data_IF_779396473402
#
_entry.id   IF_779396473402
#
_cell.length_a   1.000
_cell.length_b   1.000
_cell.length_c   1.000
_cell.angle_alpha   90.00
_cell.angle_beta   90.00
_cell.angle_gamma   90.00
#
_symmetry.space_group_name_H-M   'P 1'
#
loop_
_entity.id
_entity.type
_entity.pdbx_description
1 polymer ?
#
# COMPACT_ATOMS: atom_id res chain seq x y z
N UNK A 1 -22.20 25.99 -7.17
CA UNK A 1 -22.45 24.70 -7.94
C UNK A 1 -20.56 23.69 -7.91
N UNK A 2 -19.79 24.17 -7.27
CA UNK A 2 -18.86 23.04 -7.36
C UNK A 2 -19.06 22.30 -6.25
N UNK A 3 -19.92 21.90 -5.45
CA UNK A 3 -20.23 21.25 -4.06
C UNK A 3 -20.95 19.48 -4.90
N UNK A 4 -21.41 19.76 -5.82
CA UNK A 4 -21.99 18.63 -6.57
C UNK A 4 -21.06 17.71 -7.36
N UNK A 5 -19.64 18.14 -7.97
CA UNK A 5 -18.78 17.56 -9.06
C UNK A 5 -18.18 16.66 -7.85
N UNK A 6 -17.39 17.03 -6.62
CA UNK A 6 -16.65 16.37 -5.36
C UNK A 6 -17.15 15.32 -5.31
N UNK A 7 -18.00 15.40 -4.83
CA UNK A 7 -19.53 14.42 -4.12
C UNK A 7 -19.12 12.93 -5.42
N UNK A 8 -19.36 13.38 -6.33
CA UNK A 8 -19.49 12.46 -8.05
C UNK A 8 -18.25 11.64 -8.05
N UNK A 9 -17.05 12.04 -7.56
CA UNK A 9 -15.50 12.23 -8.14
C UNK A 9 -15.36 11.26 -6.89
N UNK A 10 -15.74 11.33 -5.93
CA UNK A 10 -15.31 10.69 -4.26
C UNK A 10 -16.01 9.24 -4.38
N UNK A 11 -17.67 9.35 -5.03
CA UNK A 11 -18.27 7.96 -5.04
C UNK A 11 -17.84 7.11 -6.13
N UNK A 12 -17.03 7.32 -7.44
CA UNK A 12 -16.25 7.04 -8.21
C UNK A 12 -15.07 6.04 -7.65
N UNK A 13 -14.24 6.42 -6.87
CA UNK A 13 -13.13 5.88 -6.00
C UNK A 13 -13.46 4.98 -5.32
N UNK A 14 -14.35 4.94 -4.69
CA UNK A 14 -14.90 4.06 -3.50
C UNK A 14 -15.02 2.62 -3.68
N UNK A 15 -14.77 2.04 -2.54
CA UNK A 15 -14.56 0.45 -3.44
C UNK A 15 -15.03 -0.28 -2.10
N UNK A 16 -15.91 -1.23 -2.00
CA UNK A 16 -16.69 -1.92 -0.43
C UNK A 16 -15.44 -2.27 0.00
N UNK A 17 -15.54 -2.45 1.13
CA UNK A 17 -15.09 -3.10 2.01
C UNK A 17 -15.79 -3.61 3.44
N UNK A 18 -15.91 -4.73 3.09
CA UNK A 18 -16.40 -5.74 4.08
C UNK A 18 -15.74 -6.82 4.94
N UNK A 19 -15.74 -6.69 6.00
CA UNK A 19 -15.05 -7.98 7.04
C UNK A 19 -16.27 -8.72 7.74
N UNK A 20 -16.23 -9.66 7.59
CA UNK A 20 -17.42 -10.77 8.37
C UNK A 20 -16.70 -10.88 9.96
N UNK A 21 -17.43 -10.38 10.77
CA UNK A 21 -17.76 -10.50 12.39
C UNK A 21 -17.57 -11.76 12.56
N UNK A 22 -16.74 -12.43 13.64
CA UNK A 22 -16.63 -13.53 14.61
C UNK A 22 -18.18 -13.90 15.18
N UNK A 23 -19.06 -13.05 15.08
CA UNK A 23 -20.62 -13.41 15.20
C UNK A 23 -21.51 -13.12 13.74
N UNK A 24 -20.82 -13.61 12.68
CA UNK A 24 -21.57 -13.53 11.47
C UNK A 24 -22.21 -12.39 10.74
N UNK A 25 -22.13 -11.29 11.52
CA UNK A 25 -22.16 -9.75 11.13
C UNK A 25 -21.11 -9.37 10.01
N UNK A 26 -21.26 -8.32 9.34
CA UNK A 26 -20.62 -7.85 8.80
C UNK A 26 -20.02 -6.37 9.08
N UNK A 27 -19.12 -5.96 8.96
CA UNK A 27 -18.38 -4.69 9.82
C UNK A 27 -18.16 -3.95 8.41
N UNK A 28 -18.98 -2.96 8.08
CA UNK A 28 -18.21 -1.94 6.90
C UNK A 28 -17.34 -0.75 6.94
N UNK A 29 -16.44 -0.78 6.08
CA UNK A 29 -14.76 -0.19 6.64
C UNK A 29 -15.16 1.37 5.32
N UNK A 30 -16.06 0.89 4.67
CA UNK A 30 -15.90 1.76 3.66
C UNK A 30 -16.84 3.17 3.54
N UNK A 31 -18.10 3.14 5.01
CA UNK A 31 -18.69 4.21 5.96
C UNK A 31 -18.31 4.71 7.16
N UNK A 32 -18.95 6.07 7.10
CA UNK A 32 -19.18 6.22 8.31
C UNK A 32 -20.23 6.12 9.36
N UNK A 33 -21.25 5.90 8.88
CA UNK A 33 -22.74 5.39 9.22
C UNK A 33 -22.80 4.71 10.38
N UNK A 34 -23.68 5.61 11.51
CA UNK A 34 -23.53 5.50 12.77
C UNK A 34 -22.20 5.21 13.55
N UNK A 35 -21.51 6.26 13.37
CA UNK A 35 -20.12 6.41 13.41
C UNK A 35 -20.44 7.95 14.51
N UNK A 36 -19.65 7.79 15.79
CA UNK A 36 -19.68 9.02 16.57
C UNK A 36 -18.37 9.35 17.18
N UNK A 37 -18.29 10.94 17.41
CA UNK A 37 -17.08 10.79 18.47
C UNK A 37 -17.10 12.25 18.38
N UNK A 38 -16.33 12.59 19.69
CA UNK A 38 -16.96 13.94 20.21
C UNK A 38 -16.00 15.14 19.11
N UNK A 39 -16.70 16.12 19.16
CA UNK A 39 -15.83 17.73 18.76
C UNK A 39 -14.51 17.93 18.56
N UNK A 40 -13.87 18.15 18.05
CA UNK A 40 -12.59 18.46 17.51
C UNK A 40 -11.75 17.13 18.09
N UNK A 41 -12.54 16.10 17.44
CA UNK A 41 -11.21 14.88 18.04
C UNK A 41 -10.08 15.17 17.10
N UNK A 42 -9.04 14.77 17.23
CA UNK A 42 -7.33 14.44 16.43
C UNK A 42 -7.48 13.23 16.01
N UNK A 43 -6.79 12.80 15.48
CA UNK A 43 -6.52 11.68 14.80
C UNK A 43 -4.94 12.01 13.80
N UNK A 44 -3.96 11.60 14.07
CA UNK A 44 -2.46 11.32 14.06
C UNK A 44 -2.46 10.62 12.48
N UNK A 45 -1.86 10.50 11.41
CA UNK A 45 -1.24 9.55 10.63
C UNK A 45 0.16 10.41 9.99
N UNK A 46 0.87 8.87 10.37
CA UNK A 46 2.14 8.81 9.88
C UNK A 46 2.22 7.69 8.78
N UNK A 47 2.78 8.53 7.60
CA UNK A 47 3.28 8.02 6.17
C UNK A 47 4.56 7.46 6.17
N UNK A 48 4.72 6.46 4.91
CA UNK A 48 6.02 6.07 5.09
C UNK A 48 6.85 6.98 3.95
N UNK A 49 5.87 7.61 3.37
CA UNK A 49 6.83 8.48 1.69
C UNK A 49 5.66 9.53 1.32
N UNK A 50 5.96 10.51 1.46
CA UNK A 50 5.35 11.57 1.06
C UNK A 50 4.86 11.96 -0.48
N UNK A 51 6.01 11.54 -0.95
CA UNK A 51 6.48 11.52 -2.65
C UNK A 51 5.23 10.50 -3.45
N UNK A 52 5.00 9.41 -3.09
CA UNK A 52 4.10 8.41 -3.30
C UNK A 52 2.95 8.54 -3.64
N UNK A 53 2.57 8.36 -5.01
CA UNK A 53 1.38 8.42 -5.23
C UNK A 53 0.18 7.52 -4.70
N UNK A 54 0.65 6.58 -3.87
CA UNK A 54 -0.13 5.11 -3.36
C UNK A 54 -0.26 6.07 -1.52
N UNK A 55 0.41 7.31 -1.27
CA UNK A 55 0.06 7.80 -0.02
C UNK A 55 -0.29 9.33 -0.02
N UNK A 56 -0.34 10.02 -1.09
CA UNK A 56 -1.34 10.79 -2.00
C UNK A 56 -2.66 10.32 -1.96
N UNK A 57 -2.89 9.09 -2.35
CA UNK A 57 -4.33 8.70 -2.30
C UNK A 57 -4.85 7.91 -1.43
N UNK A 58 -3.48 7.19 0.04
CA UNK A 58 -4.37 7.33 1.33
C UNK A 58 -4.61 8.09 2.28
N UNK A 59 -4.12 9.58 1.67
CA UNK A 59 -4.32 10.89 2.30
C UNK A 59 -5.63 11.40 1.70
N UNK A 60 -5.98 11.52 0.38
CA UNK A 60 -7.35 11.85 -0.30
C UNK A 60 -8.43 10.99 0.20
N UNK A 61 -8.31 9.65 0.41
CA UNK A 61 -9.26 8.52 1.22
C UNK A 61 -9.85 8.68 2.77
N UNK A 62 -8.72 9.17 3.57
CA UNK A 62 -8.76 9.75 5.31
C UNK A 62 -9.53 10.95 5.11
N UNK A 63 -9.01 12.07 4.11
CA UNK A 63 -9.80 13.36 4.05
C UNK A 63 -11.33 13.14 4.01
N UNK A 64 -11.47 12.10 2.79
CA UNK A 64 -13.17 11.95 2.74
C UNK A 64 -13.87 11.62 3.61
N UNK A 65 -12.88 10.42 4.26
CA UNK A 65 -13.36 9.82 5.65
C UNK A 65 -13.86 10.65 6.29
N UNK A 66 -13.21 11.86 6.76
CA UNK A 66 -13.32 12.96 7.97
C UNK A 66 -14.17 14.02 7.49
N UNK A 67 -14.34 14.04 6.16
CA UNK A 67 -15.17 15.04 5.99
C UNK A 67 -17.15 14.74 5.64
N UNK A 68 -17.07 13.39 5.59
CA UNK A 68 -18.28 12.79 5.86
C UNK A 68 -18.41 11.95 7.31
N UNK A 69 -17.70 12.48 8.37
CA UNK A 69 -17.80 11.97 9.63
C UNK A 69 -18.67 13.38 9.80
N UNK A 70 -17.82 14.60 9.73
CA UNK A 70 -18.08 15.81 10.13
C UNK A 70 -19.25 16.38 9.27
N UNK A 71 -19.65 15.89 7.68
CA UNK A 71 -21.03 16.47 7.56
C UNK A 71 -21.89 15.27 8.13
N UNK A 72 -21.86 14.05 8.47
CA UNK A 72 -22.79 13.19 9.39
C UNK A 72 -23.27 14.10 10.73
N UNK A 73 -22.10 14.45 11.18
CA UNK A 73 -22.54 14.53 13.04
C UNK A 73 -22.72 16.66 12.37
N UNK A 74 -22.44 16.75 11.26
CA UNK A 74 -23.46 18.09 11.66
C UNK A 74 -22.07 19.19 12.39
N UNK A 75 -20.41 18.78 12.27
CA UNK A 75 -19.48 19.69 13.12
C UNK A 75 -19.15 20.20 11.99
N UNK A 76 -19.05 21.33 12.55
CA UNK A 76 -18.43 22.56 11.82
C UNK A 76 -17.01 23.38 12.31
N UNK A 77 -16.23 24.32 11.77
CA UNK A 77 -15.14 25.30 12.30
C UNK A 77 -14.66 24.69 13.27
N UNK A 78 -13.97 25.16 14.36
CA UNK A 78 -12.86 24.47 15.17
C UNK A 78 -13.93 23.25 16.20
N UNK A 79 -15.01 22.74 15.71
CA UNK A 79 -15.62 21.15 16.07
C UNK A 79 -15.28 20.11 15.60
N UNK A 80 -14.85 20.41 13.97
CA UNK A 80 -14.62 19.17 13.30
C UNK A 80 -13.76 18.28 13.85
N UNK A 81 -13.82 17.14 13.46
CA UNK A 81 -12.76 16.02 13.62
C UNK A 81 -11.83 16.18 12.15
N UNK A 82 -10.44 16.57 12.88
CA UNK A 82 -9.19 16.70 11.90
C UNK A 82 -7.94 15.65 12.12
N UNK A 83 -7.30 15.72 11.22
CA UNK A 83 -6.09 14.70 11.21
C UNK A 83 -4.95 16.15 10.48
N UNK A 84 -3.42 14.74 11.50
CA UNK A 84 -2.42 15.69 10.81
C UNK A 84 -2.16 14.34 9.79
N UNK A 85 -1.35 14.86 8.86
CA UNK A 85 -0.81 13.92 7.53
C UNK A 85 0.66 13.99 7.60
N UNK A 86 1.50 13.21 8.50
CA UNK A 86 3.33 13.46 8.28
C UNK A 86 3.65 12.44 7.74
N UNK A 87 5.07 12.30 7.27
CA UNK A 87 5.86 11.54 7.02
C UNK A 87 7.44 11.86 6.28
N UNK A 88 8.66 11.41 6.64
CA UNK A 88 9.75 11.18 5.45
C UNK A 88 9.08 11.66 4.26
N UNK A 89 9.95 12.24 3.28
CA UNK A 89 10.21 12.39 1.75
C UNK A 89 10.46 10.68 1.25
N UNK A 90 10.55 10.11 1.69
CA UNK A 90 10.74 8.72 0.93
C UNK A 90 10.84 7.76 1.99
N UNK A 91 11.08 6.22 1.23
CA UNK A 91 10.92 5.22 2.34
C UNK A 91 12.22 4.78 3.00
N UNK A 92 12.92 5.83 2.75
CA UNK A 92 14.46 4.83 2.77
C UNK A 92 15.15 5.34 4.49
N UNK A 93 14.42 6.63 4.32
CA UNK A 93 14.47 7.69 5.82
C UNK A 93 13.82 6.74 7.11
N UNK A 94 14.34 6.13 7.65
CA UNK A 94 13.36 5.26 9.23
C UNK A 94 13.55 5.93 10.52
N UNK A 95 14.78 6.98 10.62
CA UNK A 95 15.15 7.98 11.77
C UNK A 95 14.27 8.79 11.48
N UNK A 96 14.08 9.70 9.91
CA UNK A 96 13.02 10.52 10.36
C UNK A 96 11.49 10.02 10.53
N UNK A 97 11.27 8.97 9.99
CA UNK A 97 9.73 8.42 10.61
C UNK A 97 9.61 8.20 11.89
N UNK A 98 10.46 7.67 12.79
CA UNK A 98 10.71 7.44 14.23
C UNK A 98 10.66 8.56 15.03
N UNK A 99 11.57 9.59 14.48
CA UNK A 99 11.11 10.93 15.26
C UNK A 99 10.01 12.00 15.21
N UNK A 100 9.41 11.39 13.86
CA UNK A 100 7.78 12.10 13.33
C UNK A 100 6.99 11.49 14.77
N UNK A 101 7.16 9.71 14.35
CA UNK A 101 5.98 9.15 15.67
C UNK A 101 6.60 9.70 16.80
N UNK A 102 7.13 9.61 17.38
CA UNK A 102 7.70 10.54 18.96
C UNK A 102 6.89 12.34 19.05
N UNK A 103 7.16 12.93 17.59
CA UNK A 103 6.38 13.99 17.97
C UNK A 103 4.60 14.03 18.18
N UNK A 104 4.60 13.20 17.34
CA UNK A 104 3.09 12.85 16.99
C UNK A 104 2.45 12.30 17.81
N UNK A 105 3.17 11.31 18.71
CA UNK A 105 2.79 10.96 20.05
C UNK A 105 2.72 11.84 21.14
N UNK A 106 3.78 12.82 21.25
CA UNK A 106 3.84 13.69 22.07
C UNK A 106 2.52 14.85 22.50
N UNK A 107 1.75 14.80 21.16
CA UNK A 107 0.49 15.98 20.95
C UNK A 107 -0.59 15.32 21.24
N UNK A 108 -0.54 14.21 22.09
CA UNK A 108 -1.60 12.65 22.63
C UNK A 108 -2.72 13.12 21.79
N UNK A 109 -2.69 12.91 20.45
CA UNK A 109 -3.89 12.10 19.38
C UNK A 109 -4.66 11.44 20.33
N UNK A 110 -6.21 11.34 19.65
CA UNK A 110 -7.35 10.61 20.03
C UNK A 110 -6.97 8.90 19.48
N UNK A 111 -6.19 9.06 18.09
CA UNK A 111 -5.91 7.66 17.66
C UNK A 111 -4.59 8.16 16.79
N UNK A 112 -3.99 7.22 16.06
CA UNK A 112 -2.82 6.55 15.99
C UNK A 112 -2.52 5.88 14.70
N UNK A 113 -2.74 6.62 13.55
CA UNK A 113 -2.82 5.75 12.19
C UNK A 113 -1.03 5.31 11.82
N UNK A 114 -0.61 4.58 11.66
CA UNK A 114 1.01 4.58 11.01
C UNK A 114 1.17 3.36 9.76
N UNK A 115 1.83 4.34 8.50
CA UNK A 115 2.69 3.07 7.85
C UNK A 115 3.89 3.17 8.57
N UNK A 116 4.62 1.83 8.81
CA UNK A 116 5.98 1.87 9.35
C UNK A 116 6.63 1.22 8.23
N UNK A 117 8.21 1.96 7.76
CA UNK A 117 9.45 1.63 7.40
C UNK A 117 9.55 0.40 7.22
N UNK A 118 10.69 0.41 8.51
CA UNK A 118 10.97 -0.37 9.24
C UNK A 118 10.27 -1.77 10.65
N UNK A 119 9.96 -2.55 10.15
CA UNK A 119 9.32 -3.39 11.13
C UNK A 119 10.21 -4.35 12.69
N UNK A 120 11.58 -3.32 12.18
CA UNK A 120 12.39 -4.03 13.41
C UNK A 120 12.77 -2.67 14.38
N UNK A 121 12.24 -1.26 13.57
CA UNK A 121 11.76 -0.35 14.89
C UNK A 121 10.36 0.15 14.81
N UNK A 122 10.60 0.64 16.07
CA UNK A 122 9.15 1.38 15.99
C UNK A 122 8.33 0.72 17.28
N UNK A 123 8.93 -0.35 17.67
CA UNK A 123 8.29 -1.27 19.19
C UNK A 123 8.19 -0.24 20.22
N UNK A 124 9.09 0.39 20.84
CA UNK A 124 9.08 1.37 21.72
C UNK A 124 7.98 2.44 21.32
N UNK A 125 7.79 3.11 20.36
CA UNK A 125 6.82 3.68 20.08
C UNK A 125 5.30 3.43 19.94
N UNK A 126 5.08 1.54 20.15
CA UNK A 126 4.31 1.36 20.20
C UNK A 126 3.77 1.40 21.75
N UNK A 127 4.96 0.96 22.43
CA UNK A 127 4.87 0.84 23.94
C UNK A 127 4.27 2.34 24.75
N UNK A 128 4.64 3.49 24.10
CA UNK A 128 4.64 4.58 24.47
C UNK A 128 3.16 4.95 24.13
N UNK A 129 2.74 4.62 22.71
CA UNK A 129 0.92 4.65 22.19
C UNK A 129 0.06 4.01 23.15
N UNK A 130 0.88 2.73 23.63
CA UNK A 130 -0.40 1.92 24.58
C UNK A 130 -0.33 2.75 26.38
N UNK A 131 0.54 2.98 26.36
CA UNK A 131 1.07 3.41 27.90
C UNK A 131 0.26 5.11 27.88
N UNK A 132 0.24 5.43 26.64
CA UNK A 132 -0.92 6.79 26.53
C UNK A 132 -2.20 6.63 26.02
N UNK A 133 -2.45 5.85 25.95
CA UNK A 133 -3.83 4.63 25.57
C UNK A 133 -4.62 5.41 24.35
N UNK A 134 -3.74 5.44 23.69
CA UNK A 134 -3.77 6.22 22.30
C UNK A 134 -3.83 4.78 21.05
N UNK A 135 -5.00 3.76 20.45
CA UNK A 135 -5.22 3.42 19.96
C UNK A 135 -4.36 3.21 18.73
N UNK A 136 -3.67 2.05 17.77
CA UNK A 136 -2.95 2.46 16.60
C UNK A 136 -3.40 1.41 15.82
N UNK A 137 -3.61 2.27 14.85
CA UNK A 137 -4.04 1.30 13.10
C UNK A 137 -2.97 1.65 12.47
N UNK A 138 -2.78 0.22 11.71
CA UNK A 138 -1.41 0.40 11.27
C UNK A 138 -2.09 0.60 9.61
N UNK A 139 -1.42 1.18 8.54
CA UNK A 139 -1.78 1.28 7.36
C UNK A 139 -0.64 0.96 6.40
N UNK A 140 -1.30 -0.02 5.78
CA UNK A 140 -0.02 -1.00 4.34
C UNK A 140 0.92 -1.90 5.10
N UNK A 141 1.50 -1.38 6.04
CA UNK A 141 2.27 -2.09 6.66
C UNK A 141 2.90 -1.72 8.51
N UNK A 142 3.57 -2.80 9.18
CA UNK A 142 3.14 -2.47 10.48
C UNK A 142 4.60 -3.32 10.89
N UNK A 143 4.47 -3.75 11.96
CA UNK A 143 5.54 -4.46 12.61
C UNK A 143 4.54 -5.60 13.88
N UNK A 144 4.98 -6.95 13.70
CA UNK A 144 4.67 -7.33 15.11
C UNK A 144 4.71 -7.38 16.37
N UNK A 145 3.47 -6.96 16.67
CA UNK A 145 3.25 -6.38 17.69
C UNK A 145 1.53 -6.40 18.48
N UNK A 146 1.46 -6.90 19.71
CA UNK A 146 -0.34 -7.08 20.22
C UNK A 146 -0.44 -5.77 20.88
N UNK A 147 0.33 -4.55 20.04
CA UNK A 147 -0.31 -3.41 21.01
C UNK A 147 -1.18 -2.84 19.56
N UNK A 148 -1.37 -3.55 18.76
CA UNK A 148 -1.74 -2.99 17.62
C UNK A 148 -2.88 -3.41 17.52
N UNK A 149 -4.16 -2.27 16.98
CA UNK A 149 -5.30 -2.65 17.72
C UNK A 149 -6.00 -3.02 16.25
N UNK A 150 -5.72 -2.60 15.31
CA UNK A 150 -6.19 -2.85 13.20
C UNK A 150 -5.09 -3.07 12.73
N UNK A 151 -4.93 -3.45 11.46
CA UNK A 151 -4.42 -3.49 10.35
C UNK A 151 -4.91 -3.22 8.85
N UNK A 152 -5.08 -1.71 8.61
CA UNK A 152 -5.55 -1.64 6.98
C UNK A 152 -4.50 -1.93 6.23
N UNK A 153 -4.60 -2.89 5.23
CA UNK A 153 -3.64 -3.25 4.10
C UNK A 153 -4.42 -4.09 3.10
N UNK A 154 -3.66 -4.23 2.03
CA UNK A 154 -3.65 -5.24 1.18
C UNK A 154 -3.45 -6.98 1.60
N UNK A 155 -4.12 -7.43 1.09
CA UNK A 155 -3.47 -8.95 1.70
C UNK A 155 -2.32 -9.25 0.74
N UNK A 156 -1.10 -9.02 0.89
CA UNK A 156 0.01 -8.85 0.37
C UNK A 156 0.26 -10.29 -0.30
N UNK A 157 0.35 -11.37 0.34
CA UNK A 157 0.99 -12.69 0.20
C UNK A 157 -0.61 -12.90 -1.28
N UNK A 158 -1.86 -12.44 -0.88
CA UNK A 158 -2.66 -12.91 -2.15
C UNK A 158 -2.15 -12.57 -3.32
N UNK A 159 -1.72 -10.82 -3.17
CA UNK A 159 -1.54 -9.94 -4.54
C UNK A 159 -0.37 -10.73 -4.89
N UNK A 160 0.58 -10.51 -3.99
CA UNK A 160 1.79 -10.97 -4.60
C UNK A 160 1.82 -12.83 -5.67
N UNK A 161 0.94 -13.70 -4.60
CA UNK A 161 0.90 -14.43 -5.47
C UNK A 161 0.30 -14.78 -6.85
N UNK A 162 -0.31 -13.76 -7.22
CA UNK A 162 -1.20 -13.00 -8.37
C UNK A 162 -0.32 -12.45 -9.56
N UNK A 163 0.71 -11.89 -9.07
CA UNK A 163 1.87 -11.32 -9.80
C UNK A 163 2.28 -12.49 -10.69
N UNK A 164 2.96 -13.44 -9.25
CA UNK A 164 3.76 -14.55 -9.61
C UNK A 164 3.14 -15.23 -10.60
N UNK A 165 1.44 -15.74 -10.51
CA UNK A 165 0.81 -16.83 -11.64
C UNK A 165 0.58 -15.93 -13.12
N UNK A 166 0.59 -14.55 -12.98
CA UNK A 166 0.56 -14.17 -14.54
C UNK A 166 2.31 -13.74 -14.80
N UNK A 167 3.37 -13.28 -14.11
CA UNK A 167 4.53 -13.56 -14.59
C UNK A 167 4.97 -15.08 -15.18
N UNK A 168 4.38 -15.86 -14.58
CA UNK A 168 4.59 -16.89 -15.32
C UNK A 168 3.85 -17.23 -16.47
N UNK A 169 2.56 -17.23 -16.54
CA UNK A 169 2.37 -17.13 -17.69
C UNK A 169 2.86 -16.72 -18.98
N UNK A 170 3.28 -14.89 -18.70
CA UNK A 170 3.89 -14.51 -19.40
C UNK A 170 5.53 -14.67 -20.11
N UNK A 171 6.00 -15.65 -19.40
CA UNK A 171 7.13 -16.01 -20.08
C UNK A 171 7.11 -17.75 -20.20
N UNK A 172 5.89 -18.04 -20.24
CA UNK A 172 5.50 -19.43 -20.89
C UNK A 172 5.62 -20.42 -20.02
N UNK A 173 5.61 -20.67 -18.44
CA UNK A 173 5.95 -21.66 -17.58
C UNK A 173 7.06 -21.74 -17.08
N UNK A 174 8.22 -21.16 -17.54
CA UNK A 174 9.50 -21.71 -17.87
C UNK A 174 10.57 -21.18 -18.10
N UNK A 175 11.81 -20.96 -17.22
CA UNK A 175 12.90 -19.91 -17.16
C UNK A 175 13.27 -19.78 -15.72
N UNK A 176 14.07 -18.31 -16.17
CA UNK A 176 14.66 -17.62 -14.51
C UNK A 176 13.85 -16.38 -15.05
N UNK A 177 13.62 -15.99 -13.56
CA UNK A 177 12.86 -14.67 -12.98
C UNK A 177 13.71 -13.88 -11.66
N UNK A 178 13.70 -12.71 -11.82
CA UNK A 178 14.35 -11.96 -10.76
C UNK A 178 12.82 -11.08 -9.85
N UNK A 179 13.64 -10.51 -8.79
CA UNK A 179 12.69 -9.66 -8.14
C UNK A 179 13.67 -8.30 -8.02
N UNK A 180 12.63 -7.49 -8.29
CA UNK A 180 13.08 -5.82 -7.68
C UNK A 180 12.12 -5.60 -6.26
N UNK A 181 13.06 -5.33 -5.22
CA UNK A 181 12.30 -5.31 -3.95
C UNK A 181 12.28 -4.05 -3.25
N UNK A 182 11.70 -3.46 -3.15
CA UNK A 182 11.86 -1.76 -2.25
C UNK A 182 12.95 -1.89 -1.17
N UNK A 183 12.06 -2.29 0.47
CA UNK A 183 13.26 -2.19 1.09
C UNK A 183 13.24 -3.43 2.14
N UNK A 184 13.90 -3.92 2.36
CA UNK A 184 14.26 -5.53 2.84
C UNK A 184 13.35 -5.89 4.29
N UNK A 185 13.91 -5.00 5.14
CA UNK A 185 13.14 -4.41 6.12
C UNK A 185 11.56 -4.13 6.69
N UNK A 186 11.00 -3.84 5.36
CA UNK A 186 9.68 -3.36 5.16
C UNK A 186 8.57 -4.36 5.21
N UNK A 187 7.54 -4.81 5.62
CA UNK A 187 6.35 -5.54 6.39
C UNK A 187 6.32 -5.84 5.24
N UNK A 188 5.36 -5.44 3.84
CA UNK A 188 4.84 -4.95 3.12
C UNK A 188 6.07 -5.61 1.68
N UNK A 189 7.25 -5.20 1.29
CA UNK A 189 8.18 -6.09 0.97
C UNK A 189 8.29 -7.41 1.31
N UNK A 190 8.66 -7.65 2.70
CA UNK A 190 8.83 -8.93 2.80
C UNK A 190 7.57 -10.01 2.95
N UNK A 191 6.43 -9.53 3.01
CA UNK A 191 5.46 -10.52 2.51
C UNK A 191 5.37 -11.07 1.15
N UNK A 192 5.23 -9.53 0.08
CA UNK A 192 5.16 -9.79 -1.19
C UNK A 192 6.57 -10.70 -1.91
N UNK A 193 7.78 -10.54 -1.40
CA UNK A 193 8.74 -11.27 -1.71
C UNK A 193 8.42 -12.47 -1.16
N UNK A 194 8.17 -12.94 -0.34
CA UNK A 194 8.27 -14.61 0.33
C UNK A 194 7.00 -15.42 -0.13
N UNK A 195 5.75 -14.75 -0.58
CA UNK A 195 4.86 -14.81 -1.37
C UNK A 195 4.76 -15.42 -3.23
N UNK A 196 5.63 -14.66 -3.25
CA UNK A 196 5.71 -14.74 -4.79
C UNK A 196 6.95 -16.07 -5.02
N UNK A 197 8.06 -15.83 -4.44
CA UNK A 197 8.80 -17.21 -4.26
C UNK A 197 8.09 -18.10 -3.57
N UNK A 198 7.49 -18.59 -2.92
CA UNK A 198 6.25 -19.60 -2.55
C UNK A 198 5.58 -20.26 -3.89
N UNK A 199 4.96 -19.32 -4.69
CA UNK A 199 3.91 -19.57 -5.33
C UNK A 199 4.62 -20.07 -6.55
N UNK A 200 5.77 -19.44 -6.69
CA UNK A 200 6.79 -20.61 -7.61
C UNK A 200 7.16 -21.92 -7.61
N UNK A 201 7.96 -21.89 -6.42
CA UNK A 201 8.33 -22.83 -5.81
C UNK A 201 7.09 -24.20 -6.04
N UNK A 202 6.06 -23.90 -5.37
CA UNK A 202 4.72 -24.31 -5.22
C UNK A 202 4.14 -25.25 -6.62
N UNK A 203 3.90 -24.32 -7.69
CA UNK A 203 3.11 -24.37 -8.54
C UNK A 203 3.73 -24.49 -9.82
N UNK A 204 5.42 -23.93 -9.84
CA UNK A 204 5.60 -23.73 -11.44
C UNK A 204 7.21 -23.99 -11.07
N UNK A 205 7.00 -25.44 -11.16
CA UNK A 205 8.48 -26.53 -11.16
C UNK A 205 9.83 -25.85 -12.23
N UNK A 206 9.21 -25.44 -13.56
CA UNK A 206 10.10 -25.02 -14.38
C UNK A 206 10.71 -23.43 -14.49
N UNK A 207 10.12 -22.71 -13.39
CA UNK A 207 10.29 -21.49 -13.44
C UNK A 207 11.29 -20.88 -12.13
N UNK A 208 12.02 -20.63 -11.99
CA UNK A 208 13.44 -20.40 -10.67
C UNK A 208 13.26 -19.02 -10.71
N UNK A 209 13.22 -18.35 -9.40
CA UNK A 209 14.00 -16.97 -9.10
C UNK A 209 15.35 -17.02 -8.62
N UNK A 210 16.00 -16.64 -9.05
CA UNK A 210 17.76 -16.90 -9.55
C UNK A 210 18.08 -15.26 -8.86
N UNK A 211 17.13 -14.29 -8.58
CA UNK A 211 18.01 -13.09 -8.39
C UNK A 211 16.65 -12.70 -7.10
N UNK A 212 17.09 -11.77 -5.57
CA UNK A 212 16.51 -10.55 -5.06
C UNK A 212 17.26 -9.38 -4.67
N UNK A 213 17.01 -8.60 -5.65
CA UNK A 213 17.53 -7.15 -5.82
C UNK A 213 16.95 -6.07 -4.33
N UNK A 214 17.60 -5.49 -3.86
CA UNK A 214 16.53 -4.77 -2.91
C UNK A 214 17.13 -3.15 -2.70
N UNK A 215 16.67 -2.51 -3.08
CA UNK A 215 16.36 -1.01 -3.61
C UNK A 215 17.18 0.02 -2.38
N UNK A 216 17.00 -0.89 -1.20
CA UNK A 216 17.23 -0.09 0.23
C UNK A 216 18.55 0.32 0.60
N UNK A 217 20.29 -0.09 -0.32
CA UNK A 217 21.23 -0.41 -0.71
C UNK A 217 21.52 1.58 -1.45
N UNK A 218 23.02 1.20 -1.53
CA UNK A 218 23.92 2.59 -2.10
C UNK A 218 23.74 2.62 -3.74
N UNK A 219 23.57 0.40 -3.94
CA UNK A 219 23.73 0.29 -5.83
C UNK A 219 22.44 0.48 -6.23
N UNK A 220 22.73 1.43 -7.44
CA UNK A 220 21.39 1.73 -8.12
C UNK A 220 20.85 0.56 -8.87
N UNK A 221 19.68 0.61 -8.94
CA UNK A 221 18.64 -0.48 -9.49
C UNK A 221 19.29 -1.11 -11.00
N UNK A 222 19.31 0.18 -11.70
CA UNK A 222 20.39 0.22 -13.18
C UNK A 222 21.37 -0.52 -12.80
N UNK A 223 22.49 -0.82 -11.83
CA UNK A 223 23.57 -1.43 -11.98
C UNK A 223 23.16 -2.29 -11.13
N UNK A 224 22.24 -2.79 -10.36
CA UNK A 224 21.79 -4.12 -9.80
C UNK A 224 21.38 -5.23 -10.67
N UNK A 225 20.42 -4.60 -11.55
CA UNK A 225 20.33 -4.98 -13.47
C UNK A 225 21.00 -5.35 -14.35
N UNK A 226 22.40 -4.82 -14.47
CA UNK A 226 23.24 -4.84 -15.61
C UNK A 226 23.90 -5.84 -14.69
N UNK A 227 23.88 -6.34 -13.55
CA UNK A 227 24.87 -7.65 -12.82
C UNK A 227 23.99 -8.73 -13.19
N UNK A 228 22.34 -8.55 -12.95
CA UNK A 228 22.10 -9.28 -13.00
C UNK A 228 21.78 -10.08 -14.55
N UNK A 229 21.85 -9.54 -15.57
CA UNK A 229 21.61 -9.49 -17.11
C UNK A 229 22.82 -9.97 -17.20
N UNK A 230 23.90 -9.94 -16.38
CA UNK A 230 25.46 -10.56 -17.22
C UNK A 230 25.61 -11.39 -16.57
N UNK A 231 25.09 -12.07 -15.05
CA UNK A 231 24.78 -13.28 -14.37
C UNK A 231 23.75 -14.22 -15.08
N UNK A 232 22.69 -13.76 -15.37
CA UNK A 232 21.64 -14.83 -15.94
C UNK A 232 21.17 -14.26 -17.26
N UNK A 233 21.87 -14.42 -18.19
CA UNK A 233 21.59 -13.58 -20.13
C UNK A 233 20.41 -14.30 -20.36
N UNK A 234 19.93 -15.67 -19.73
CA UNK A 234 18.76 -15.92 -20.18
C UNK A 234 17.40 -15.69 -19.13
N UNK A 235 17.52 -14.35 -18.49
CA UNK A 235 16.54 -14.16 -17.50
C UNK A 235 15.56 -13.48 -18.55
N UNK A 236 13.72 -14.16 -17.95
CA UNK A 236 12.55 -14.14 -19.08
C UNK A 236 12.31 -12.89 -18.23
N UNK A 237 11.84 -13.06 -17.21
CA UNK A 237 10.52 -11.64 -16.27
C UNK A 237 11.42 -11.12 -14.92
N UNK A 238 11.07 -10.31 -14.41
CA UNK A 238 11.44 -9.14 -13.09
C UNK A 238 9.78 -9.03 -12.47
N UNK A 239 10.07 -9.02 -11.32
CA UNK A 239 9.05 -8.82 -10.66
C UNK A 239 9.43 -8.01 -9.69
N UNK A 240 8.45 -6.34 -9.57
CA UNK A 240 8.32 -5.25 -9.43
C UNK A 240 7.85 -5.23 -7.57
N UNK A 241 8.39 -4.80 -6.94
CA UNK A 241 7.18 -5.46 -5.28
C UNK A 241 6.71 -3.86 -5.26
N UNK A 242 6.93 -2.89 -5.55
CA UNK A 242 6.20 -1.72 -5.42
C UNK A 242 6.12 -0.78 -6.87
N UNK A 243 5.51 0.40 -6.99
CA UNK A 243 5.53 1.32 -8.18
C UNK A 243 6.73 2.09 -7.82
N UNK A 244 7.60 2.78 -6.84
CA UNK A 244 9.26 3.27 -7.13
C UNK A 244 9.78 2.26 -8.35
N UNK A 245 10.14 0.94 -7.32
CA UNK A 245 10.99 -0.16 -8.03
C UNK A 245 10.65 -0.47 -9.61
N UNK A 246 8.79 -0.58 -9.54
CA UNK A 246 8.64 -0.57 -11.23
C UNK A 246 9.09 0.50 -12.09
N UNK A 247 9.38 1.53 -11.82
CA UNK A 247 9.81 3.04 -12.34
C UNK A 247 11.17 2.90 -12.63
N UNK A 248 11.75 2.45 -11.79
CA UNK A 248 13.21 2.38 -11.85
C UNK A 248 13.69 1.18 -12.92
N UNK A 249 13.03 0.06 -12.85
CA UNK A 249 13.53 -0.97 -13.52
C UNK A 249 13.03 -0.58 -15.07
N UNK A 250 11.65 -0.18 -15.12
CA UNK A 250 11.51 0.26 -16.56
C UNK A 250 12.20 1.53 -16.95
N UNK A 251 13.29 1.91 -16.49
CA UNK A 251 13.86 3.32 -16.66
C UNK A 251 15.28 2.89 -17.29
N UNK A 252 15.44 1.82 -16.60
CA UNK A 252 16.79 0.93 -16.48
C UNK A 252 16.87 0.39 -17.73
N UNK A 253 16.07 -0.68 -17.76
CA UNK A 253 15.45 -1.74 -19.25
C UNK A 253 15.69 -0.96 -20.60
N UNK A 254 14.66 0.71 -20.44
CA UNK A 254 14.85 1.10 -21.35
C UNK A 254 16.40 1.67 -21.98
N UNK A 255 17.49 1.70 -20.89
CA UNK A 255 18.39 1.91 -21.42
C UNK A 255 19.39 1.14 -21.48
N UNK A 256 19.35 0.00 -21.59
CA UNK A 256 19.96 -1.36 -21.92
C UNK A 256 19.63 -1.95 -23.67
N UNK A 257 20.26 -2.37 -23.95
CA UNK A 257 20.11 -3.31 -25.51
C UNK A 257 19.45 -4.93 -24.92
N UNK A 258 18.52 -5.44 -25.93
CA UNK A 258 18.25 -7.40 -25.97
C UNK A 258 17.42 -6.90 -24.51
N UNK A 259 16.83 -6.48 -24.27
CA UNK A 259 16.05 -6.28 -22.84
C UNK A 259 14.58 -6.69 -22.91
N UNK A 260 13.94 -6.83 -24.31
CA UNK A 260 13.03 -6.89 -24.88
C UNK A 260 12.21 -8.06 -24.91
N UNK A 261 12.85 -8.84 -24.50
CA UNK A 261 12.43 -10.26 -24.13
C UNK A 261 12.09 -10.03 -23.21
N UNK A 262 12.19 -9.41 -21.96
CA UNK A 262 12.17 -9.25 -20.29
C UNK A 262 10.70 -9.06 -20.01
N UNK A 263 9.42 -9.74 -19.71
CA UNK A 263 8.26 -9.95 -19.02
C UNK A 263 8.19 -8.81 -17.99
N UNK A 264 8.18 -7.89 -17.07
CA UNK A 264 7.74 -7.34 -16.26
C UNK A 264 6.42 -7.01 -15.47
N UNK A 265 6.19 -7.85 -14.43
CA UNK A 265 5.34 -7.62 -13.79
C UNK A 265 5.14 -6.56 -12.21
N UNK A 266 4.52 -5.94 -12.27
CA UNK A 266 4.55 -4.81 -11.36
C UNK A 266 3.50 -5.25 -10.02
N UNK A 267 3.84 -4.10 -9.02
CA UNK A 267 2.61 -3.96 -7.91
C UNK A 267 2.74 -2.48 -7.90
N UNK A 268 0.94 -1.78 -7.75
CA UNK A 268 0.92 -0.32 -7.95
C UNK A 268 0.35 -0.19 -9.09
N UNK A 269 0.12 0.77 -9.62
CA UNK A 269 -0.44 1.39 -10.37
C UNK A 269 -0.21 3.06 -10.77
N UNK A 270 1.13 3.53 -10.66
CA UNK A 270 1.36 4.89 -10.84
C UNK A 270 1.65 5.02 -12.16
N UNK A 271 1.26 6.75 -12.36
CA UNK A 271 0.85 6.79 -13.66
C UNK A 271 2.07 6.67 -15.05
N UNK A 272 3.47 6.47 -14.54
CA UNK A 272 4.52 5.40 -15.36
C UNK A 272 4.26 4.22 -16.12
N UNK A 273 3.61 3.37 -14.65
CA UNK A 273 3.23 2.10 -14.93
C UNK A 273 2.10 1.86 -15.73
N UNK A 274 1.22 2.83 -15.65
CA UNK A 274 -0.51 3.27 -16.83
C UNK A 274 0.36 2.96 -17.75
N UNK A 275 1.14 4.09 -17.99
CA UNK A 275 1.85 4.19 -19.57
C UNK A 275 2.30 3.07 -20.29
N UNK A 276 3.05 2.55 -18.99
CA UNK A 276 4.57 1.39 -19.67
C UNK A 276 3.24 0.52 -20.12
N UNK A 277 2.49 -0.13 -19.09
CA UNK A 277 1.27 -0.96 -19.98
C UNK A 277 0.73 -0.78 -20.93
N UNK A 278 -0.26 0.42 -20.93
CA UNK A 278 -0.99 0.60 -22.50
C UNK A 278 -0.18 0.63 -23.88
N UNK A 279 1.29 1.17 -23.46
CA UNK A 279 2.73 1.29 -24.38
C UNK A 279 3.60 -0.60 -24.87
N UNK A 280 2.58 -1.39 -23.60
CA UNK A 280 3.43 -2.86 -23.95
C UNK A 280 4.71 -3.39 -23.09
N UNK A 281 5.26 -2.06 -22.57
CA UNK A 281 6.57 -1.84 -21.94
C UNK A 281 6.68 -2.72 -20.56
N UNK A 282 4.96 -2.94 -19.83
CA UNK A 282 5.07 -3.76 -18.46
C UNK A 282 3.68 -4.44 -18.89
N UNK A 283 3.93 -5.78 -18.50
CA UNK A 283 3.20 -6.88 -18.97
C UNK A 283 1.57 -6.78 -18.07
N UNK A 284 1.89 -6.10 -17.00
CA UNK A 284 0.32 -5.56 -16.10
C UNK A 284 1.29 -5.97 -14.42
N UNK A 285 0.07 -5.51 -13.28
CA UNK A 285 0.18 -4.75 -12.35
C UNK A 285 -0.96 -5.32 -11.67
N UNK A 286 -0.18 -5.54 -10.05
CA UNK A 286 -1.11 -6.00 -9.25
C UNK A 286 -1.60 -4.71 -8.09
N UNK A 287 -2.47 -3.20 -8.65
CA UNK A 287 -2.94 -2.55 -7.60
C UNK A 287 -3.37 -2.55 -6.75
N UNK A 288 -3.07 -1.89 -6.09
CA UNK A 288 -3.80 -1.54 -4.82
C UNK A 288 -5.14 -0.78 -4.51
N UNK A 289 -6.03 -0.28 -3.42
CA UNK A 289 -6.62 0.40 -3.00
C UNK A 289 -6.66 1.44 -2.10
N UNK A 290 -5.16 2.49 -2.32
CA UNK A 290 -4.95 3.02 -1.19
C UNK A 290 -5.71 4.03 -1.03
N UNK A 291 -6.92 4.96 -1.75
CA UNK A 291 -7.77 5.87 -1.58
C UNK A 291 -8.68 4.65 -0.50
N UNK A 292 -9.47 3.86 -0.78
CA UNK A 292 -10.12 2.83 0.49
C UNK A 292 -9.40 2.59 1.75
N UNK A 293 -7.93 2.55 1.39
CA UNK A 293 -7.16 2.23 2.65
C UNK A 293 -7.13 3.31 3.77
N UNK A 294 -7.36 4.62 2.97
CA UNK A 294 -7.09 5.46 3.63
C UNK A 294 -8.72 5.65 4.40
N UNK A 295 -9.55 5.66 4.23
CA UNK A 295 -10.67 5.36 4.09
C UNK A 295 -11.49 4.95 5.55
N UNK A 296 -10.18 3.34 4.97
CA UNK A 296 -10.85 2.27 6.42
C UNK A 296 -10.50 2.37 7.27
N UNK A 297 -8.83 3.24 7.38
CA UNK A 297 -8.16 3.77 9.05
C UNK A 297 -8.83 4.66 9.33
N UNK A 298 -9.25 5.68 8.90
CA UNK A 298 -10.14 6.48 9.96
C UNK A 298 -11.60 5.63 10.04
N UNK A 299 -11.99 5.13 9.48
CA UNK A 299 -13.22 4.30 9.89
C UNK A 299 -12.93 3.40 11.25
N UNK A 300 -11.97 2.63 11.10
CA UNK A 300 -10.96 1.71 12.59
C UNK A 300 -10.92 2.72 13.50
N UNK A 301 -10.16 3.79 13.11
CA UNK A 301 -9.62 4.64 14.55
C UNK A 301 -11.34 5.24 15.12
N UNK A 302 -12.18 5.44 14.51
CA UNK A 302 -13.27 6.06 15.25
C UNK A 302 -14.03 5.23 16.00
N UNK A 303 -13.75 4.02 14.84
CA UNK A 303 -14.66 3.30 16.10
C UNK A 303 -13.50 2.51 17.09
N UNK A 304 -12.62 2.32 17.12
CA UNK A 304 -11.56 2.43 18.24
C UNK A 304 -11.63 3.44 19.69
N UNK A 305 -12.22 5.12 19.13
CA UNK A 305 -11.97 5.99 19.76
C UNK A 305 -13.51 5.95 20.93
N UNK A 306 -14.50 5.45 19.67
CA UNK A 306 -15.76 5.20 20.47
C UNK A 306 -15.84 3.93 21.35
N UNK A 307 -14.72 3.02 20.92
CA UNK A 307 -15.00 1.86 21.59
C UNK A 307 -15.67 0.90 21.41
N UNK A 308 -15.70 0.89 20.30
CA UNK A 308 -16.37 -0.12 19.28
C UNK A 308 -15.19 -1.17 18.96
N UNK A 309 -16.08 -2.29 18.36
CA UNK A 309 -14.75 -3.34 18.17
C UNK A 309 -14.10 -3.31 16.73
N UNK A 310 -13.03 -3.13 16.79
CA UNK A 310 -12.21 -3.21 15.61
C UNK A 310 -11.97 -4.54 14.93
N UNK A 311 -11.91 -4.94 13.45
CA UNK A 311 -11.27 -6.28 13.20
C UNK A 311 -9.90 -5.79 12.88
N UNK A 312 -9.05 -6.79 13.37
CA UNK A 312 -7.49 -6.87 13.39
C UNK A 312 -7.12 -7.00 12.19
N UNK A 313 -7.83 -7.14 11.03
CA UNK A 313 -7.31 -7.33 9.66
C UNK A 313 -8.34 -7.11 8.86
N UNK A 314 -7.68 -5.99 7.99
CA UNK A 314 -9.35 -5.36 7.17
C UNK A 314 -8.02 -5.50 5.78
N UNK A 315 -8.96 -5.95 5.09
CA UNK A 315 -8.37 -6.16 3.78
C UNK A 315 -8.95 -5.08 2.81
N UNK A 316 -8.25 -4.19 2.33
CA UNK A 316 -8.75 -2.96 1.52
C UNK A 316 -8.66 -3.15 -0.24
N UNK A 317 -8.54 -5.01 -0.31
CA UNK A 317 -8.36 -5.12 -2.02
C UNK A 317 -7.96 -4.73 -2.95
N UNK A 318 -7.35 -5.51 -4.05
CA UNK A 318 -6.47 -5.85 -5.01
C UNK A 318 -7.34 -5.83 -6.46
N UNK A 319 -6.17 -5.65 -7.67
CA UNK A 319 -6.57 -6.13 -8.93
C UNK A 319 -5.80 -6.26 -9.68
N UNK A 320 -5.81 -7.16 -10.24
CA UNK A 320 -4.92 -7.13 -11.46
C UNK A 320 -5.21 -5.89 -12.80
N UNK A 321 -4.26 -5.67 -13.52
CA UNK A 321 -4.43 -4.56 -14.55
C UNK A 321 -3.15 -4.78 -15.42
N UNK A 322 -3.78 -5.18 -17.05
CA UNK A 322 -2.97 -5.28 -18.04
C UNK A 322 -3.73 -4.14 -19.00
N UNK A 323 -2.58 -4.04 -20.06
CA UNK A 323 -3.19 -3.67 -21.65
C UNK A 323 -4.85 -3.84 -21.90
N UNK A 324 -5.54 -5.55 -21.87
CA UNK A 324 -6.67 -5.27 -22.18
C UNK A 324 -7.81 -4.91 -20.99
N UNK A 325 -7.16 -4.57 -20.05
CA UNK A 325 -8.15 -4.25 -18.68
C UNK A 325 -8.10 -3.27 -17.93
N UNK A 326 -6.76 -2.02 -18.39
CA UNK A 326 -6.54 -0.58 -17.41
C UNK A 326 -7.66 0.19 -17.98
N UNK A 327 -8.14 0.39 -19.45
CA UNK A 327 -8.59 1.41 -19.42
C UNK A 327 -10.31 1.51 -19.62
N UNK A 328 -10.77 0.10 -18.65
CA UNK A 328 -12.04 -0.38 -18.64
C UNK A 328 -12.53 0.49 -16.98
N UNK A 329 -13.49 0.74 -17.54
CA UNK A 329 -14.28 1.83 -16.64
C UNK A 329 -14.08 1.56 -14.95
N UNK A 330 -14.28 0.04 -14.61
CA UNK A 330 -14.65 -0.40 -13.39
C UNK A 330 -13.44 -0.60 -12.85
N UNK A 331 -12.06 -0.30 -13.68
CA UNK A 331 -10.51 -0.84 -13.14
C UNK A 331 -10.36 1.31 -12.81
N UNK A 332 -11.21 1.84 -13.00
CA UNK A 332 -10.32 3.07 -12.97
C UNK A 332 -10.45 3.45 -11.16
N UNK A 333 -10.73 3.08 -10.84
CA UNK A 333 -10.95 3.81 -9.08
C UNK A 333 -9.48 2.68 -8.60
N UNK A 334 -9.28 1.94 -9.53
CA UNK A 334 -7.82 1.74 -8.66
C UNK A 334 -6.70 2.30 -9.18
N UNK A 335 -6.56 3.12 -10.02
CA UNK A 335 -5.46 3.98 -10.58
C UNK A 335 -4.89 4.83 -9.65
N UNK A 336 -4.15 5.30 -9.45
CA UNK A 336 -3.33 6.44 -8.74
C UNK A 336 -3.27 7.33 -9.56
N UNK A 337 -3.83 8.42 -9.27
CA UNK A 337 -4.09 9.92 -9.81
C UNK A 337 -3.82 11.02 -9.25
#
# INVERSE_FOLDING_TARGET
ESSGDEGKEADKKRIEITVPHKDGMEALYDTVDGLTVEKGSYIAVVAKDLSAGFWKAVKAGAQQALDDLNASLGYTGNDKVYMTFEGPENESDTNSQINIIDSVISENPDALILGIIDQQSGQAQMEEASDSQIPVIIADSGIESDLITSTCATDHAAAAKLAADHLCEAIGNSGEVAIVAHQYNTESSAERVEAFKKEIEEKYTDVKVVQVNYGDGEESIADMLKNTLETYPALKGIFCTNEDMADQTLDALADMENTEQIQIVGFDSGEEQQKAIQEGREYGTVTQNPYGLGYAAIVAAVRAIQGLSVDQKIDTGYQWLDKDTIDLETNQKYLYN
#
